data_IF_021934447538
#
_entry.id   IF_021934447538
#
_cell.length_a   1.000
_cell.length_b   1.000
_cell.length_c   1.000
_cell.angle_alpha   90.00
_cell.angle_beta   90.00
_cell.angle_gamma   90.00
#
_symmetry.space_group_name_H-M   'P 1'
#
loop_
_entity.id
_entity.type
_entity.pdbx_description
1 polymer ?
#
# COMPACT_ATOMS: atom_id res chain seq x y z
N UNK A 1 59.26 -10.65 10.06
CA UNK A 1 57.84 -12.01 10.78
C UNK A 1 57.09 -11.43 10.77
N UNK A 2 55.98 -11.86 9.70
CA UNK A 2 54.69 -11.51 9.81
C UNK A 2 53.79 -12.29 10.97
N UNK A 3 53.29 -11.98 11.96
CA UNK A 3 52.79 -12.49 12.92
C UNK A 3 50.96 -12.98 12.07
N UNK A 4 51.17 -14.66 11.92
CA UNK A 4 49.88 -14.90 11.52
C UNK A 4 48.44 -14.41 12.39
N UNK A 5 48.16 -13.34 11.65
CA UNK A 5 46.35 -12.99 12.04
C UNK A 5 45.50 -14.54 12.52
N UNK A 6 45.62 -14.85 13.49
CA UNK A 6 44.54 -16.24 14.00
C UNK A 6 43.29 -15.83 13.75
N UNK A 7 42.55 -16.55 12.31
CA UNK A 7 41.19 -16.69 11.76
C UNK A 7 40.22 -15.27 11.40
N UNK A 8 40.24 -16.14 10.27
CA UNK A 8 39.51 -15.17 9.42
C UNK A 8 38.72 -16.83 8.61
N UNK A 9 38.34 -17.28 9.17
CA UNK A 9 37.61 -17.74 8.97
C UNK A 9 35.89 -17.36 8.50
N UNK A 10 35.07 -17.64 8.03
CA UNK A 10 33.48 -17.34 8.11
C UNK A 10 33.02 -17.78 8.64
N UNK A 11 32.49 -17.23 9.86
CA UNK A 11 30.99 -17.69 10.72
C UNK A 11 30.59 -18.67 9.78
N UNK A 12 30.35 -20.11 10.21
CA UNK A 12 29.51 -20.90 10.39
C UNK A 12 27.80 -21.05 11.33
N UNK A 13 27.07 -20.40 10.72
CA UNK A 13 26.04 -20.91 11.49
C UNK A 13 25.23 -22.06 11.91
N UNK A 14 25.58 -23.27 11.46
CA UNK A 14 25.86 -24.38 12.09
C UNK A 14 27.27 -24.88 13.00
N UNK A 15 27.83 -24.08 13.51
CA UNK A 15 28.46 -24.12 14.09
C UNK A 15 27.99 -23.82 15.93
N UNK A 16 27.60 -23.21 16.18
CA UNK A 16 26.75 -22.57 16.75
C UNK A 16 25.61 -24.19 17.48
N UNK A 17 25.07 -24.10 18.48
CA UNK A 17 24.31 -25.10 19.19
C UNK A 17 22.84 -24.33 18.85
N UNK A 18 21.95 -25.74 18.79
CA UNK A 18 20.76 -25.43 18.16
C UNK A 18 20.18 -24.02 18.90
N UNK A 19 19.94 -23.79 20.19
CA UNK A 19 19.14 -22.84 21.23
C UNK A 19 19.63 -21.45 20.44
N UNK A 20 21.30 -21.08 20.41
CA UNK A 20 21.44 -20.17 19.64
C UNK A 20 20.97 -19.94 18.08
N UNK A 21 21.20 -20.31 16.97
CA UNK A 21 20.52 -20.86 15.88
C UNK A 21 19.24 -20.55 15.99
N UNK A 22 17.90 -20.73 16.76
CA UNK A 22 17.29 -20.54 17.21
C UNK A 22 16.97 -19.05 17.45
N UNK A 23 17.68 -18.36 18.59
CA UNK A 23 17.67 -16.76 18.51
C UNK A 23 18.10 -16.27 17.65
N UNK A 24 18.86 -16.39 16.45
CA UNK A 24 19.47 -16.13 15.23
C UNK A 24 18.01 -15.52 14.69
N UNK A 25 17.11 -17.18 14.30
CA UNK A 25 15.91 -16.99 13.56
C UNK A 25 14.89 -16.30 14.31
N UNK A 26 14.72 -15.97 15.08
CA UNK A 26 13.58 -15.18 16.09
C UNK A 26 14.20 -13.74 16.11
N UNK A 27 15.67 -13.60 15.96
CA UNK A 27 15.87 -12.23 15.77
C UNK A 27 15.63 -12.00 13.85
N UNK A 28 15.31 -12.73 13.35
CA UNK A 28 15.13 -12.28 11.73
C UNK A 28 14.01 -11.53 12.33
N UNK A 29 14.27 -9.70 11.67
CA UNK A 29 13.22 -8.70 11.65
C UNK A 29 12.91 -9.17 10.11
N UNK A 30 11.49 -8.91 10.11
CA UNK A 30 11.23 -8.15 8.75
C UNK A 30 11.27 -6.97 8.60
N UNK A 31 11.49 -6.86 7.07
CA UNK A 31 11.57 -5.31 6.41
C UNK A 31 10.57 -4.72 5.97
N UNK A 32 10.47 -3.74 5.60
CA UNK A 32 9.31 -2.90 4.89
C UNK A 32 10.62 -2.81 3.34
N UNK A 33 9.57 -3.00 2.65
CA UNK A 33 10.32 -2.85 1.25
C UNK A 33 9.28 -1.96 0.42
N UNK A 34 9.85 -0.70 -0.38
CA UNK A 34 9.23 0.18 -0.73
C UNK A 34 9.41 -0.03 -2.21
N UNK A 35 8.35 -0.44 -3.20
CA UNK A 35 8.61 -0.18 -4.37
C UNK A 35 7.46 1.39 -5.35
N UNK A 36 8.98 1.76 -6.18
CA UNK A 36 7.89 3.14 -6.30
C UNK A 36 7.73 2.83 -8.11
N UNK A 37 6.83 3.64 -8.47
CA UNK A 37 6.47 4.03 -9.82
C UNK A 37 6.13 5.10 -9.80
N UNK A 38 7.55 5.84 -10.42
CA UNK A 38 7.00 7.56 -10.73
C UNK A 38 6.65 7.49 -12.01
N UNK A 39 5.79 8.93 -11.91
CA UNK A 39 4.62 9.13 -12.93
C UNK A 39 5.47 9.25 -14.47
N UNK A 40 7.09 9.67 -14.15
CA UNK A 40 7.83 9.90 -15.28
C UNK A 40 8.48 8.71 -15.94
N UNK A 41 8.59 7.56 -14.97
CA UNK A 41 8.48 6.47 -15.59
C UNK A 41 6.99 5.55 -16.20
N UNK A 42 5.99 5.88 -15.70
CA UNK A 42 5.08 4.78 -15.75
C UNK A 42 4.49 5.66 -17.28
N UNK A 43 5.08 6.95 -18.08
CA UNK A 43 4.26 7.78 -19.38
C UNK A 43 3.25 7.37 -19.56
N UNK A 44 2.26 7.57 -18.85
CA UNK A 44 0.95 7.53 -18.37
C UNK A 44 0.19 8.91 -19.25
N UNK A 45 -0.53 8.64 -20.27
CA UNK A 45 -1.47 10.04 -20.42
C UNK A 45 -2.13 10.70 -19.93
N UNK A 46 -2.23 11.94 -19.43
CA UNK A 46 -2.60 12.59 -18.67
C UNK A 46 -4.39 12.77 -18.26
N UNK A 47 -4.60 11.83 -18.73
CA UNK A 47 -5.90 11.18 -18.85
C UNK A 47 -6.16 10.31 -17.53
N UNK A 48 -5.03 9.28 -17.71
CA UNK A 48 -4.51 8.38 -16.44
C UNK A 48 -4.19 8.73 -15.61
N UNK A 49 -3.35 9.40 -15.56
CA UNK A 49 -2.26 10.56 -14.54
C UNK A 49 -2.48 11.87 -14.19
N UNK A 50 -3.41 12.55 -14.10
CA UNK A 50 -3.64 14.17 -14.38
C UNK A 50 -2.31 14.59 -13.60
N UNK A 51 -1.83 15.70 -14.39
CA UNK A 51 -0.73 16.50 -13.82
C UNK A 51 -0.57 17.19 -12.81
N UNK A 52 0.07 16.84 -11.46
CA UNK A 52 -0.18 17.65 -10.12
C UNK A 52 -0.05 19.31 -10.64
N UNK A 53 -0.53 19.86 -9.17
CA UNK A 53 0.03 21.23 -9.67
C UNK A 53 1.62 21.91 -10.04
N UNK A 54 1.87 22.23 -10.47
CA UNK A 54 3.33 22.94 -11.27
C UNK A 54 4.71 22.67 -10.33
N UNK A 55 4.42 23.03 -9.22
CA UNK A 55 5.29 22.71 -7.63
C UNK A 55 5.46 21.15 -7.74
N UNK A 56 4.44 20.39 -7.81
CA UNK A 56 4.66 18.98 -7.45
C UNK A 56 4.81 18.08 -8.42
N UNK A 57 5.17 18.47 -9.99
CA UNK A 57 4.93 17.64 -11.12
C UNK A 57 5.79 16.63 -10.96
N UNK A 58 7.16 16.48 -10.91
CA UNK A 58 8.07 15.70 -10.55
C UNK A 58 8.58 14.54 -9.18
N UNK A 59 7.43 14.52 -8.59
CA UNK A 59 7.08 14.67 -7.28
C UNK A 59 5.80 13.35 -6.84
N UNK A 60 4.90 13.41 -7.95
CA UNK A 60 3.95 12.07 -8.10
C UNK A 60 4.53 10.77 -8.43
N UNK A 61 4.08 9.99 -7.39
CA UNK A 61 4.49 8.86 -7.22
C UNK A 61 3.58 7.66 -6.75
N UNK A 62 3.12 6.33 -7.11
CA UNK A 62 3.06 5.70 -6.21
C UNK A 62 3.92 4.48 -5.70
N UNK A 63 3.59 4.64 -4.45
CA UNK A 63 4.55 3.87 -3.84
C UNK A 63 4.04 2.57 -3.25
N UNK A 64 3.95 1.55 -3.31
CA UNK A 64 3.87 -0.25 -2.80
C UNK A 64 5.12 0.17 -1.69
N UNK A 65 3.82 0.05 -0.54
CA UNK A 65 4.65 -0.27 0.95
C UNK A 65 3.90 -1.92 1.30
N UNK A 66 5.13 -2.49 1.54
CA UNK A 66 4.44 -3.86 2.07
C UNK A 66 6.25 -5.27 3.27
N UNK A 67 5.62 -5.55 3.64
CA UNK A 67 6.32 -6.15 4.44
C UNK A 67 7.18 -6.93 3.75
N UNK A 68 8.67 -7.31 4.30
CA UNK A 68 9.36 -8.14 2.96
C UNK A 68 10.26 -9.38 4.13
N UNK A 69 9.97 -10.71 3.99
CA UNK A 69 10.79 -11.47 4.56
C UNK A 69 12.02 -11.74 4.19
N UNK A 70 12.91 -11.89 4.90
CA UNK A 70 14.59 -12.60 4.36
C UNK A 70 14.15 -13.94 4.80
N UNK A 71 13.82 -14.28 2.77
CA UNK A 71 13.79 -16.07 3.14
C UNK A 71 15.09 -16.31 2.50
N UNK A 72 16.52 -15.71 2.51
CA UNK A 72 17.48 -16.24 2.00
C UNK A 72 18.15 -17.31 3.11
N UNK A 73 17.82 -16.78 4.20
CA UNK A 73 18.42 -17.92 5.33
C UNK A 73 18.09 -19.77 4.83
N UNK A 74 16.34 -19.17 4.04
CA UNK A 74 15.49 -20.82 4.18
C UNK A 74 16.27 -21.27 2.45
N UNK A 75 17.32 -20.72 1.68
CA UNK A 75 17.75 -20.82 0.54
C UNK A 75 19.21 -21.74 1.00
N UNK A 76 19.47 -21.73 2.04
CA UNK A 76 21.06 -22.24 2.39
C UNK A 76 20.75 -23.79 2.67
N UNK A 77 21.42 -24.24 3.56
CA UNK A 77 21.01 -25.48 3.78
C UNK A 77 19.57 -26.50 4.35
N UNK A 78 19.80 -27.49 3.85
CA UNK A 78 18.22 -28.32 4.25
C UNK A 78 18.24 -28.34 5.78
N UNK A 79 19.00 -28.26 6.52
CA UNK A 79 19.01 -27.89 8.30
C UNK A 79 18.32 -26.96 8.92
N UNK A 80 19.20 -25.66 8.34
CA UNK A 80 19.03 -24.60 8.20
C UNK A 80 17.49 -24.45 8.47
N UNK A 81 17.00 -24.80 7.12
CA UNK A 81 15.68 -24.41 6.08
C UNK A 81 14.80 -25.15 7.09
N UNK A 82 14.71 -26.77 7.51
CA UNK A 82 13.77 -27.31 8.48
C UNK A 82 14.13 -26.59 9.85
N UNK A 83 14.52 -26.30 10.58
CA UNK A 83 14.49 -25.32 11.71
C UNK A 83 14.31 -24.25 11.40
N UNK A 84 14.45 -23.65 10.56
CA UNK A 84 13.45 -21.69 10.42
C UNK A 84 12.27 -21.79 9.88
N UNK A 85 11.90 -22.99 9.21
CA UNK A 85 11.02 -22.34 8.62
C UNK A 85 9.75 -22.54 9.77
N UNK A 86 9.60 -23.17 10.16
CA UNK A 86 8.24 -22.96 11.57
C UNK A 86 8.21 -21.82 12.09
N UNK A 87 9.48 -21.06 12.50
CA UNK A 87 10.03 -20.15 13.05
C UNK A 87 9.20 -18.79 12.14
N UNK A 88 9.81 -19.00 10.67
CA UNK A 88 9.70 -17.72 9.60
C UNK A 88 7.90 -18.18 9.26
N UNK A 89 7.34 -19.09 8.86
CA UNK A 89 6.34 -19.30 8.65
C UNK A 89 4.88 -18.66 9.31
N UNK A 90 5.32 -18.76 10.84
CA UNK A 90 4.46 -17.74 11.77
C UNK A 90 5.03 -16.15 11.25
N UNK A 91 5.63 -15.84 11.10
CA UNK A 91 6.22 -14.35 10.89
C UNK A 91 5.71 -13.98 9.58
N UNK A 92 5.83 -15.29 8.69
CA UNK A 92 5.08 -15.06 7.14
C UNK A 92 3.46 -14.76 7.24
N UNK A 93 2.91 -15.45 8.29
CA UNK A 93 1.49 -15.45 8.52
C UNK A 93 1.20 -14.36 9.18
N UNK A 94 1.42 -13.31 9.61
CA UNK A 94 1.66 -12.28 9.98
C UNK A 94 1.67 -11.00 9.20
N UNK A 95 2.66 -11.43 8.48
CA UNK A 95 2.24 -10.32 6.58
C UNK A 95 1.62 -10.35 6.12
N UNK A 96 1.21 -11.67 6.24
CA UNK A 96 -0.19 -11.85 5.19
C UNK A 96 -1.32 -11.50 5.55
N UNK A 97 -0.93 -11.21 6.70
CA UNK A 97 -2.56 -10.66 7.38
C UNK A 97 -2.61 -8.76 7.27
N UNK A 98 -1.66 -8.53 7.13
CA UNK A 98 -1.03 -7.03 6.92
C UNK A 98 -1.87 -6.50 5.92
N UNK A 99 -2.38 -5.53 5.76
CA UNK A 99 -3.08 -4.70 4.76
C UNK A 99 -1.65 -4.39 3.84
N UNK A 100 -2.33 -4.65 2.04
CA UNK A 100 -1.34 -3.87 1.47
C UNK A 100 -1.28 -2.42 1.25
N UNK A 101 -0.16 -1.48 1.32
CA UNK A 101 -0.28 0.01 1.68
C UNK A 101 -0.01 0.55 0.58
N UNK A 102 -0.39 1.84 0.09
CA UNK A 102 -0.09 2.63 -0.86
C UNK A 102 0.19 3.84 -0.43
N UNK A 103 1.19 4.74 -0.56
CA UNK A 103 1.70 5.91 -0.55
C UNK A 103 1.15 6.33 -1.40
N UNK A 104 0.23 7.42 -1.86
CA UNK A 104 0.09 8.32 -3.36
C UNK A 104 -0.16 9.71 -2.69
N UNK A 105 -0.26 10.38 -3.90
CA UNK A 105 -0.44 11.46 -3.85
C UNK A 105 -2.08 11.66 -4.55
N UNK A 106 -2.62 12.60 -4.99
CA UNK A 106 -4.34 12.51 -5.74
C UNK A 106 -3.66 11.97 -7.06
N UNK A 107 -3.38 12.80 -7.72
CA UNK A 107 -3.14 12.57 -9.05
C UNK A 107 -2.80 10.88 -9.21
N UNK A 108 -1.80 9.91 -8.34
CA UNK A 108 -1.19 9.06 -8.21
C UNK A 108 -2.46 7.95 -7.98
N UNK A 109 -3.21 8.48 -6.61
CA UNK A 109 -4.40 8.45 -6.47
C UNK A 109 -5.00 7.80 -7.74
N UNK A 110 -5.71 8.83 -8.77
CA UNK A 110 -6.35 8.96 -9.53
C UNK A 110 -5.74 7.42 -10.72
N UNK A 111 -4.40 7.87 -10.65
CA UNK A 111 -4.01 6.48 -11.79
C UNK A 111 -3.97 5.38 -11.00
N UNK A 112 -4.63 4.96 -9.82
CA UNK A 112 -5.02 3.57 -9.05
C UNK A 112 -5.87 3.53 -9.39
N UNK A 113 -7.12 4.49 -8.98
CA UNK A 113 -8.59 3.85 -9.03
C UNK A 113 -9.17 4.31 -10.45
N UNK A 114 -9.31 5.33 -11.39
CA UNK A 114 -9.60 5.23 -12.69
C UNK A 114 -10.32 4.41 -13.32
N UNK A 115 -11.08 4.28 -13.94
CA UNK A 115 -11.91 3.07 -14.60
C UNK A 115 -11.17 3.01 -15.75
N UNK A 116 -10.26 3.27 -16.38
CA UNK A 116 -9.86 3.11 -17.55
C UNK A 116 -7.82 3.07 -17.08
N UNK A 117 -7.43 3.25 -15.75
CA UNK A 117 -6.14 2.59 -15.88
C UNK A 117 -5.75 1.63 -15.51
N UNK A 118 -4.65 1.15 -16.44
CA UNK A 118 -4.34 0.31 -16.42
C UNK A 118 -3.41 -0.10 -14.97
N UNK A 119 -3.35 0.48 -13.99
CA UNK A 119 -2.94 0.22 -12.48
C UNK A 119 -4.19 0.22 -11.87
N UNK A 120 -5.26 -0.08 -12.04
CA UNK A 120 -7.11 -0.82 -11.75
C UNK A 120 -6.62 -2.31 -11.09
N UNK A 121 -5.72 -2.69 -11.81
CA UNK A 121 -5.31 -3.89 -11.26
C UNK A 121 -4.69 -4.50 -10.30
N UNK A 122 -3.76 -3.24 -9.96
CA UNK A 122 -3.14 -2.72 -8.43
C UNK A 122 -4.47 -2.87 -7.26
N UNK A 123 -5.29 -3.14 -7.42
CA UNK A 123 -6.33 -2.71 -6.54
C UNK A 123 -6.77 -3.89 -6.25
N UNK A 124 -6.58 -4.93 -7.44
CA UNK A 124 -6.89 -6.39 -7.41
C UNK A 124 -8.46 -6.42 -8.23
N UNK A 125 -8.91 -5.89 -8.63
CA UNK A 125 -9.54 -5.20 -9.72
C UNK A 125 -9.19 -5.64 -11.49
N UNK A 126 -10.42 -6.73 -11.54
CA UNK A 126 -10.54 -7.87 -12.89
C UNK A 126 -10.47 -6.93 -13.92
N UNK A 127 -9.20 -6.88 -15.04
CA UNK A 127 -8.93 -5.82 -16.52
C UNK A 127 -10.01 -6.67 -17.03
N UNK A 128 -11.01 -6.83 -17.29
CA UNK A 128 -11.13 -6.82 -18.54
C UNK A 128 -11.31 -5.99 -19.67
N UNK A 129 -10.16 -6.18 -20.59
CA UNK A 129 -10.03 -5.22 -21.34
C UNK A 129 -9.17 -3.96 -21.88
N UNK A 130 -8.61 -3.96 -20.71
CA UNK A 130 -7.37 -3.14 -21.14
C UNK A 130 -6.18 -3.75 -21.97
N UNK A 131 -5.94 -3.14 -22.88
CA UNK A 131 -4.26 -3.40 -23.49
C UNK A 131 -3.58 -3.93 -22.92
N UNK A 132 -2.80 -4.59 -22.74
CA UNK A 132 -1.46 -5.07 -21.69
C UNK A 132 -0.90 -3.67 -22.24
N UNK A 133 -0.40 -2.72 -20.93
CA UNK A 133 0.35 -2.04 -21.15
C UNK A 133 1.72 -1.86 -21.95
N UNK A 134 2.56 -1.10 -23.11
CA UNK A 134 3.30 -1.31 -23.70
C UNK A 134 4.42 -1.25 -22.94
N UNK A 135 4.25 0.17 -22.04
CA UNK A 135 4.89 0.42 -20.68
C UNK A 135 5.72 -0.28 -19.75
N UNK A 136 6.88 -1.22 -19.86
CA UNK A 136 7.23 -2.45 -19.27
C UNK A 136 7.09 -1.44 -17.57
N UNK A 137 7.75 -0.56 -17.18
CA UNK A 137 7.65 -0.17 -15.65
C UNK A 137 6.31 -0.73 -15.10
N UNK A 138 5.28 -0.01 -16.05
CA UNK A 138 3.88 -0.14 -15.40
C UNK A 138 3.42 -1.75 -15.40
N UNK A 139 3.92 -2.35 -16.49
CA UNK A 139 3.94 -4.13 -16.19
C UNK A 139 4.22 -4.42 -15.24
N UNK A 140 5.60 -4.30 -14.99
CA UNK A 140 6.55 -5.11 -13.65
C UNK A 140 6.10 -4.42 -12.66
N UNK A 141 5.22 -2.96 -12.14
CA UNK A 141 4.89 -2.56 -10.85
C UNK A 141 3.31 -3.39 -10.79
N UNK A 142 2.30 -3.50 -11.92
CA UNK A 142 1.57 -4.24 -11.72
C UNK A 142 1.39 -5.95 -11.53
N UNK A 143 2.12 -6.26 -12.08
CA UNK A 143 2.70 -7.63 -11.66
C UNK A 143 3.21 -8.18 -10.10
N UNK A 144 3.66 -7.23 -9.76
CA UNK A 144 4.42 -6.76 -8.69
C UNK A 144 2.74 -6.58 -7.72
N UNK A 145 2.42 -5.94 -7.89
CA UNK A 145 0.89 -5.52 -6.75
C UNK A 145 0.34 -6.58 -6.85
N UNK A 146 0.19 -7.67 -8.21
CA UNK A 146 -1.27 -8.59 -8.36
C UNK A 146 -0.04 -9.47 -7.20
N UNK A 147 0.85 -9.67 -7.75
CA UNK A 147 1.89 -10.86 -6.27
C UNK A 147 1.28 -11.08 -5.47
N UNK A 148 1.03 -9.75 -4.62
CA UNK A 148 1.07 -9.49 -3.05
C UNK A 148 -0.63 -9.37 -3.09
N UNK A 149 -1.45 -8.87 -3.70
CA UNK A 149 -3.10 -9.14 -3.48
C UNK A 149 -3.22 -10.62 -3.98
N UNK A 150 -3.01 -11.44 -4.43
CA UNK A 150 -2.94 -12.99 -4.96
C UNK A 150 -2.41 -13.19 -3.50
N UNK A 151 -1.28 -13.23 -2.45
CA UNK A 151 -0.98 -13.89 -1.25
C UNK A 151 -1.78 -13.27 0.03
N UNK A 152 -2.45 -12.29 -0.59
CA UNK A 152 -3.27 -11.56 0.58
C UNK A 152 -4.77 -12.74 0.91
N UNK A 153 -4.97 -13.09 2.03
CA UNK A 153 -5.70 -13.85 2.43
C UNK A 153 -6.24 -15.36 1.78
N UNK A 154 -5.64 -16.34 1.96
CA UNK A 154 -6.86 -17.57 2.31
C UNK A 154 -6.89 -17.49 3.91
N UNK A 155 -8.20 -17.50 4.63
CA UNK A 155 -8.74 -17.98 5.53
C UNK A 155 -8.20 -19.43 6.13
N UNK A 156 -7.73 -20.42 7.34
CA UNK A 156 -7.73 -21.40 7.54
C UNK A 156 -8.42 -22.19 7.31
N UNK A 157 -9.77 -21.86 6.68
CA UNK A 157 -11.26 -22.64 6.36
C UNK A 157 -10.89 -22.97 4.42
N UNK A 158 -10.15 -22.43 4.04
CA UNK A 158 -9.96 -21.81 2.45
C UNK A 158 -10.68 -20.96 1.88
N UNK A 159 -11.63 -20.05 2.85
CA UNK A 159 -12.46 -19.29 2.32
C UNK A 159 -11.16 -17.92 1.95
N UNK A 160 -11.78 -17.45 0.73
CA UNK A 160 -11.07 -16.36 0.54
C UNK A 160 -11.51 -14.40 1.13
N UNK A 161 -10.94 -14.73 2.03
CA UNK A 161 -10.93 -13.30 3.29
C UNK A 161 -10.98 -11.84 2.59
N UNK A 162 -12.01 -11.11 2.94
CA UNK A 162 -11.75 -9.51 2.02
C UNK A 162 -10.30 -9.56 2.23
N UNK A 163 -9.65 -8.76 0.83
CA UNK A 163 -8.26 -8.21 0.55
C UNK A 163 -8.52 -6.92 1.11
N UNK A 164 -7.57 -6.72 2.60
CA UNK A 164 -7.63 -5.51 2.90
C UNK A 164 -6.34 -4.59 2.16
N UNK A 165 -7.00 -3.18 1.38
CA UNK A 165 -6.15 -1.91 0.99
C UNK A 165 -5.95 -0.87 1.96
N UNK A 166 -4.75 -0.25 2.56
CA UNK A 166 -4.59 0.78 2.98
C UNK A 166 -4.15 1.73 1.76
N UNK A 167 -4.34 2.71 1.35
CA UNK A 167 -4.14 3.96 0.24
C UNK A 167 -3.84 5.39 1.21
N UNK A 168 -2.89 5.69 1.87
CA UNK A 168 -2.24 7.05 2.11
C UNK A 168 -2.52 7.97 1.23
N UNK A 169 -3.22 9.20 1.43
CA UNK A 169 -2.85 9.92 0.43
C UNK A 169 -2.82 11.32 0.97
N UNK A 170 -1.02 11.87 0.84
CA UNK A 170 -0.39 12.57 1.19
C UNK A 170 -0.75 14.15 -0.23
N UNK A 171 -0.92 15.03 1.13
CA UNK A 171 -0.97 16.59 0.30
C UNK A 171 0.37 16.87 0.78
N UNK A 172 1.17 17.43 -0.97
CA UNK A 172 2.47 18.09 -0.53
C UNK A 172 2.10 19.76 -0.34
N UNK A 173 1.45 20.16 -0.62
CA UNK A 173 0.92 21.82 -0.43
C UNK A 173 -0.75 22.03 -0.05
N UNK A 174 -0.62 22.70 0.36
CA UNK A 174 -2.08 23.78 1.01
C UNK A 174 -2.90 23.85 -0.37
N UNK A 175 -2.41 24.00 -1.54
CA UNK A 175 -2.77 24.88 -2.94
C UNK A 175 -3.83 24.00 -3.25
N UNK A 176 -4.94 25.12 -3.41
CA UNK A 176 -6.45 24.31 -4.34
C UNK A 176 -5.90 23.14 -4.92
N UNK A 177 -6.83 22.19 -5.00
CA UNK A 177 -6.85 20.69 -5.73
C UNK A 177 -8.02 21.57 -6.82
N UNK A 178 -8.07 20.99 -8.24
CA UNK A 178 -9.18 21.03 -8.89
C UNK A 178 -10.00 20.11 -9.02
N UNK A 179 -10.56 19.78 -10.11
CA UNK A 179 -11.63 18.96 -10.36
C UNK A 179 -11.51 17.29 -10.24
N UNK A 180 -9.85 17.75 -10.39
CA UNK A 180 -9.34 16.05 -10.21
C UNK A 180 -9.44 15.51 -8.91
N UNK A 181 -8.85 16.34 -8.09
CA UNK A 181 -9.59 15.49 -6.46
C UNK A 181 -11.13 15.35 -6.17
N UNK A 182 -11.77 16.01 -6.66
CA UNK A 182 -13.37 15.27 -6.55
C UNK A 182 -13.42 14.33 -7.41
N UNK A 183 -12.90 14.34 -8.74
CA UNK A 183 -13.05 12.89 -9.25
C UNK A 183 -12.43 11.60 -8.20
N UNK A 184 -10.92 11.77 -8.02
CA UNK A 184 -10.53 11.08 -7.18
C UNK A 184 -11.18 10.23 -6.21
N UNK A 185 -11.94 11.03 -5.24
CA UNK A 185 -12.99 11.06 -4.41
C UNK A 185 -14.38 10.29 -4.58
N UNK A 186 -14.63 11.23 -5.66
CA UNK A 186 -16.42 10.35 -6.44
C UNK A 186 -15.70 8.73 -6.60
N UNK A 187 -14.70 8.13 -7.17
CA UNK A 187 -14.26 7.28 -8.36
C UNK A 187 -13.90 6.12 -6.86
N UNK A 188 -12.77 6.73 -5.48
CA UNK A 188 -12.63 5.39 -4.80
C UNK A 188 -14.02 5.82 -3.84
N UNK A 189 -14.86 6.95 -4.08
CA UNK A 189 -16.57 5.96 -3.27
C UNK A 189 -17.36 4.99 -3.72
N UNK A 190 -17.20 5.09 -5.31
CA UNK A 190 -17.81 3.84 -6.51
C UNK A 190 -16.72 3.20 -6.55
N UNK A 191 -15.63 2.40 -5.80
CA UNK A 191 -14.71 1.44 -5.44
C UNK A 191 -15.63 0.19 -4.87
N UNK A 192 -16.71 1.23 -3.85
CA UNK A 192 -17.14 0.03 -3.39
C UNK A 192 -18.32 -1.11 -3.82
N UNK A 193 -17.99 -0.75 -5.14
CA UNK A 193 -19.14 -1.19 -6.22
C UNK A 193 -18.01 -2.15 -7.20
N UNK A 194 -17.06 -2.31 -7.11
CA UNK A 194 -16.33 -3.27 -8.06
C UNK A 194 -15.36 -4.01 -7.63
N UNK A 195 -15.00 -4.34 -6.29
CA UNK A 195 -14.24 -5.20 -5.57
C UNK A 195 -14.63 -5.76 -4.35
N UNK A 196 -13.90 -7.14 -3.98
CA UNK A 196 -14.20 -7.61 -3.28
C UNK A 196 -13.51 -7.41 -1.73
N UNK A 197 -12.85 -6.02 -2.07
CA UNK A 197 -11.56 -5.08 -1.19
C UNK A 197 -12.03 -4.71 -0.02
N UNK A 198 -11.30 -4.47 1.03
CA UNK A 198 -11.87 -3.35 2.14
C UNK A 198 -10.71 -2.17 1.60
N UNK A 199 -11.06 -1.02 0.81
CA UNK A 199 -10.18 -0.01 0.94
C UNK A 199 -10.23 1.14 2.29
N UNK A 200 -9.02 0.95 2.35
CA UNK A 200 -9.23 2.07 3.79
C UNK A 200 -8.64 3.20 3.09
N UNK A 201 -9.08 4.61 3.12
CA UNK A 201 -8.42 5.94 2.50
C UNK A 201 -8.08 6.85 3.84
N UNK A 202 -6.76 6.78 3.83
CA UNK A 202 -6.28 7.41 5.12
C UNK A 202 -5.27 9.23 4.46
N UNK A 203 -6.06 10.08 5.63
CA UNK A 203 -5.83 11.52 5.06
C UNK A 203 -5.20 12.07 6.10
N UNK A 204 -4.94 13.76 5.46
CA UNK A 204 -4.55 14.91 6.90
C UNK A 204 -5.98 15.24 6.13
N UNK A 205 -6.72 15.79 7.60
CA UNK A 205 -8.28 16.70 7.92
C UNK A 205 -7.52 17.98 7.89
N UNK A 206 -8.42 19.02 7.69
CA UNK A 206 -9.52 18.68 6.76
C UNK A 206 -8.90 18.55 5.56
N UNK A 207 -9.95 18.30 4.45
CA UNK A 207 -9.45 18.31 3.17
C UNK A 207 -9.59 19.65 2.68
N UNK A 208 -8.44 19.61 1.66
CA UNK A 208 -7.59 21.00 1.00
C UNK A 208 -8.75 21.38 0.79
N UNK A 209 -8.75 22.84 0.96
CA UNK A 209 -9.72 23.73 0.11
C UNK A 209 -9.62 23.60 -1.50
N UNK A 210 -11.03 23.73 -2.26
CA UNK A 210 -11.19 23.17 -3.49
C UNK A 210 -11.29 24.31 -3.80
N UNK A 211 -11.11 24.93 -5.41
CA UNK A 211 -11.11 25.63 -6.40
C UNK A 211 -12.93 25.56 -7.00
N UNK A 212 -13.85 25.14 -6.15
CA UNK A 212 -14.99 24.48 -7.13
C UNK A 212 -15.32 25.35 -7.59
N UNK A 213 -15.95 24.98 -9.23
CA UNK A 213 -16.61 25.77 -10.18
C UNK A 213 -17.68 26.23 -9.49
N UNK A 214 -18.49 27.92 -9.44
CA UNK A 214 -19.61 28.24 -8.43
C UNK A 214 -20.82 27.38 -8.49
N UNK A 215 -21.10 25.90 -9.18
CA UNK A 215 -22.24 25.66 -9.51
C UNK A 215 -23.44 25.03 -8.46
N UNK A 216 -22.32 24.66 -6.75
CA UNK A 216 -22.77 23.88 -6.19
C UNK A 216 -22.94 24.35 -4.45
N UNK A 217 -23.90 23.48 -3.72
CA UNK A 217 -24.01 23.71 -2.33
C UNK A 217 -22.62 23.62 -2.03
N UNK A 218 -21.47 23.09 -1.78
CA UNK A 218 -19.91 22.50 -1.06
C UNK A 218 -19.06 23.98 -0.90
N UNK A 219 -20.02 24.96 0.08
CA UNK A 219 -18.74 26.15 0.41
C UNK A 219 -17.82 26.10 0.48
N UNK A 220 -17.27 24.85 1.28
CA UNK A 220 -15.75 25.05 1.55
C UNK A 220 -15.26 23.23 1.76
N UNK A 221 -13.92 23.06 2.34
CA UNK A 221 -13.64 21.53 2.28
C UNK A 221 -14.08 21.00 3.38
N UNK A 222 -14.83 21.65 4.23
CA UNK A 222 -15.12 20.51 5.51
C UNK A 222 -16.82 20.57 5.12
N UNK A 223 -17.42 21.19 4.16
CA UNK A 223 -18.73 21.15 3.90
C UNK A 223 -18.14 20.10 2.98
N UNK A 224 -17.42 19.57 1.85
CA UNK A 224 -16.98 18.50 1.49
C UNK A 224 -16.77 17.20 1.77
N UNK A 225 -15.97 17.59 3.07
CA UNK A 225 -15.33 16.08 4.01
C UNK A 225 -16.25 15.66 4.64
N UNK A 226 -17.84 16.47 5.05
CA UNK A 226 -18.66 16.28 5.49
C UNK A 226 -20.14 15.63 5.07
N UNK A 227 -19.87 15.94 3.38
CA UNK A 227 -20.39 15.19 2.41
C UNK A 227 -20.18 13.82 2.13
N UNK A 228 -18.96 14.14 2.13
CA UNK A 228 -18.59 12.27 1.93
C UNK A 228 -18.22 11.35 2.89
N UNK A 229 -18.42 12.06 4.12
CA UNK A 229 -17.79 11.09 5.31
C UNK A 229 -19.75 10.85 6.06
N UNK A 230 -20.49 11.47 5.10
CA UNK A 230 -22.12 11.10 4.74
C UNK A 230 -22.46 9.72 3.64
N UNK A 231 -21.68 9.74 2.82
CA UNK A 231 -21.89 9.23 2.20
C UNK A 231 -21.05 7.81 1.31
N UNK A 232 -20.12 7.65 2.56
CA UNK A 232 -18.31 6.47 2.70
C UNK A 232 -18.65 6.06 4.43
N UNK A 233 -18.87 5.32 4.89
CA UNK A 233 -18.95 4.72 6.05
C UNK A 233 -17.26 5.28 6.92
N UNK A 234 -17.29 5.62 7.84
CA UNK A 234 -16.00 5.96 9.05
C UNK A 234 -15.64 4.05 9.15
N UNK A 235 -14.52 4.03 9.15
CA UNK A 235 -13.93 2.87 9.54
C UNK A 235 -14.30 2.39 10.81
N UNK A 236 -14.33 3.25 11.97
CA UNK A 236 -14.49 2.87 13.35
C UNK A 236 -15.60 2.51 13.70
N UNK A 237 -16.87 3.41 12.55
CA UNK A 237 -18.35 3.33 12.80
C UNK A 237 -18.73 2.32 12.55
N UNK A 238 -18.08 1.49 11.82
CA UNK A 238 -17.93 -0.43 12.16
C UNK A 238 -17.54 -1.09 13.14
N UNK A 239 -18.68 -1.10 14.51
CA UNK A 239 -17.98 -1.87 15.70
C UNK A 239 -17.73 -3.01 15.03
N UNK A 240 -17.71 -3.94 16.14
CA UNK A 240 -17.18 -5.69 15.85
C UNK A 240 -18.24 -6.36 14.85
N UNK A 241 -18.97 -5.48 14.48
CA UNK A 241 -20.56 -6.07 13.19
C UNK A 241 -19.41 -6.50 12.33
N UNK A 242 -19.41 -8.00 11.82
CA UNK A 242 -19.10 -8.47 10.95
C UNK A 242 -18.99 -8.64 10.01
N UNK A 243 -20.18 -7.39 9.15
CA UNK A 243 -21.04 -7.50 7.94
C UNK A 243 -20.89 -7.00 7.02
N UNK A 244 -19.68 -5.72 7.33
CA UNK A 244 -19.29 -5.13 6.22
C UNK A 244 -18.01 -5.05 6.03
N UNK A 245 -17.17 -6.65 5.67
CA UNK A 245 -15.77 -6.91 5.26
C UNK A 245 -15.54 -6.27 4.02
N UNK A 246 -16.37 -5.66 3.34
CA UNK A 246 -15.88 -5.20 1.80
C UNK A 246 -16.43 -3.39 2.00
N UNK A 247 -15.54 -2.52 1.05
CA UNK A 247 -16.06 -1.06 1.13
C UNK A 247 -15.16 0.00 0.96
N UNK A 248 -15.76 1.00 1.02
CA UNK A 248 -14.62 1.73 0.87
C UNK A 248 -14.69 3.08 2.10
N UNK A 249 -13.47 3.15 2.73
CA UNK A 249 -13.77 3.42 4.42
C UNK A 249 -12.79 4.66 4.69
N UNK A 250 -12.94 5.79 5.16
CA UNK A 250 -12.55 6.74 5.41
C UNK A 250 -11.85 6.94 7.05
N UNK A 251 -10.64 7.26 6.98
CA UNK A 251 -9.59 7.53 8.22
C UNK A 251 -8.97 8.76 7.82
N UNK A 252 -9.82 10.42 8.42
CA UNK A 252 -9.31 11.38 8.57
C UNK A 252 -8.58 11.38 9.39
N UNK A 253 -7.40 11.86 9.55
CA UNK A 253 -6.25 12.05 10.66
C UNK A 253 -5.75 13.25 10.81
N UNK A 254 -5.72 14.10 12.14
CA UNK A 254 -5.36 15.30 12.13
C UNK A 254 -3.96 15.83 12.08
N UNK A 255 -3.07 16.99 11.86
CA UNK A 255 -1.88 17.62 11.77
C UNK A 255 -0.75 16.26 12.16
N UNK A 256 -0.56 16.13 13.59
CA UNK A 256 0.13 15.23 14.40
C UNK A 256 0.31 13.71 13.96
N UNK A 257 -1.12 13.57 14.05
CA UNK A 257 -1.25 11.98 13.82
C UNK A 257 -1.21 11.57 12.69
N UNK A 258 -1.63 12.35 11.65
CA UNK A 258 -1.24 12.25 10.15
C UNK A 258 0.29 11.78 9.53
N UNK A 259 1.29 12.72 10.55
CA UNK A 259 2.49 12.83 10.10
C UNK A 259 2.96 11.81 10.66
N UNK A 260 2.83 11.04 11.90
CA UNK A 260 3.36 10.02 12.43
C UNK A 260 2.76 8.65 12.37
N UNK A 261 1.53 9.10 11.76
CA UNK A 261 1.32 7.43 10.40
C UNK A 261 2.44 7.35 9.37
N UNK A 262 2.44 8.16 8.58
CA UNK A 262 3.30 8.90 7.76
C UNK A 262 4.52 8.12 7.88
N UNK A 263 5.00 8.40 8.90
CA UNK A 263 6.58 8.25 9.42
C UNK A 263 6.39 6.51 9.57
N UNK A 264 5.55 6.00 10.45
CA UNK A 264 5.32 4.95 10.86
C UNK A 264 4.83 3.48 9.84
N UNK A 265 4.76 4.45 8.24
CA UNK A 265 4.70 3.41 7.11
C UNK A 265 6.40 3.00 6.89
N UNK A 266 6.93 3.27 7.17
CA UNK A 266 8.79 3.02 6.99
C UNK A 266 9.27 2.24 8.02
N UNK A 267 8.40 2.30 9.53
CA UNK A 267 8.96 1.41 10.58
C UNK A 267 8.65 -0.13 10.96
N UNK A 268 8.17 -0.61 9.97
CA UNK A 268 7.70 -1.98 9.87
C UNK A 268 8.60 -2.99 9.56
#
# INVERSE_FOLDING_TARGET
MEVATVNQQPFRLLDLPAELRRCVYDSIEFRTTWHVLDRTQALLSKRYWPVPPKTQVYESRVTLIRPHAPLEILMTCHLVRKEASPILKRKMEDCRLQPVRYLVDYSAAWALVGPSSPLRSCLGVADRGLRKTENRAVGDFVQMCGSFLSQTRWTQNGVRGPRVIEMTITRKSETAYGIEFLQTMAWLGMFKYYGPTKLVFIYKSPLPSTQLVANGDIKDSKDLEKHMLQTLPREWEIGNETSSERGVFMRPLEGEAFEKHVEGLASY
#
